data_IF_254226560112
#
_entry.id   IF_254226560112
#
_cell.length_a   1.000
_cell.length_b   1.000
_cell.length_c   1.000
_cell.angle_alpha   90.00
_cell.angle_beta   90.00
_cell.angle_gamma   90.00
#
_symmetry.space_group_name_H-M   'P 1'
#
loop_
_entity.id
_entity.type
_entity.pdbx_description
1 polymer ?
#
# COMPACT_ATOMS: atom_id res chain seq x y z
N UNK A 1 -68.87 22.39 38.59
CA UNK A 1 -67.67 21.83 39.40
C UNK A 1 -67.38 21.13 38.00
N UNK A 2 -66.18 21.07 37.68
CA UNK A 2 -65.53 19.94 36.19
C UNK A 2 -64.76 19.57 36.84
N UNK A 3 -64.40 18.29 37.01
CA UNK A 3 -63.16 17.47 37.26
C UNK A 3 -62.35 17.08 35.98
N UNK A 4 -61.33 17.77 35.68
CA UNK A 4 -60.25 17.12 34.83
C UNK A 4 -59.46 16.38 35.09
N UNK A 5 -59.95 15.14 34.88
CA UNK A 5 -59.07 14.07 34.75
C UNK A 5 -57.69 13.95 33.93
N UNK A 6 -56.84 13.97 34.59
CA UNK A 6 -55.29 13.92 33.92
C UNK A 6 -55.14 12.51 33.47
N UNK A 7 -54.85 12.60 32.17
CA UNK A 7 -54.49 11.15 31.80
C UNK A 7 -52.88 11.28 31.83
N UNK A 8 -52.49 10.41 32.54
CA UNK A 8 -51.15 10.33 32.57
C UNK A 8 -50.66 8.62 31.90
N UNK A 9 -50.54 8.67 30.31
CA UNK A 9 -49.60 8.09 29.97
C UNK A 9 -48.50 7.53 30.43
N UNK A 10 -48.38 6.16 30.63
CA UNK A 10 -46.70 5.69 31.08
C UNK A 10 -46.06 6.02 29.96
N UNK A 11 -44.91 6.68 30.15
CA UNK A 11 -43.75 6.93 29.80
C UNK A 11 -42.91 5.55 29.10
N UNK A 12 -42.73 4.79 28.22
CA UNK A 12 -42.20 3.83 27.55
C UNK A 12 -40.93 4.07 27.56
N UNK A 13 -40.20 3.08 28.65
CA UNK A 13 -38.77 2.71 29.00
C UNK A 13 -38.09 2.67 27.53
N UNK A 14 -37.49 3.55 26.78
CA UNK A 14 -36.84 2.89 25.60
C UNK A 14 -35.86 2.11 25.67
N UNK A 15 -36.05 1.92 24.26
CA UNK A 15 -35.20 0.38 23.89
C UNK A 15 -34.08 0.04 24.74
N UNK A 16 -33.22 -0.38 24.81
CA UNK A 16 -32.27 -0.58 24.73
C UNK A 16 -31.52 -1.14 23.52
N UNK A 17 -30.80 0.00 23.37
CA UNK A 17 -30.23 -0.51 21.47
C UNK A 17 -29.33 -1.67 22.08
N UNK A 18 -29.20 -2.29 21.08
CA UNK A 18 -28.56 -3.93 21.22
C UNK A 18 -26.99 -3.19 20.25
N UNK A 19 -26.05 -2.81 21.57
CA UNK A 19 -24.98 -2.57 21.48
C UNK A 19 -24.19 -3.74 20.41
N UNK A 20 -24.43 -3.69 19.45
CA UNK A 20 -23.45 -4.53 18.65
C UNK A 20 -21.90 -4.65 19.18
N UNK A 21 -21.94 -5.95 19.28
CA UNK A 21 -20.49 -6.52 19.66
C UNK A 21 -19.68 -5.39 19.27
N UNK A 22 -18.68 -4.46 19.76
CA UNK A 22 -17.49 -3.69 18.66
C UNK A 22 -16.17 -4.98 18.36
N UNK A 23 -16.38 -4.93 17.35
CA UNK A 23 -15.12 -5.86 16.75
C UNK A 23 -13.77 -5.17 17.69
N UNK A 24 -13.60 -6.38 18.37
CA UNK A 24 -11.86 -6.01 19.25
C UNK A 24 -10.93 -5.25 17.39
N UNK A 25 -10.62 -3.75 18.30
CA UNK A 25 -9.89 -3.13 17.01
C UNK A 25 -7.90 -4.00 17.11
N UNK A 26 -8.27 -4.33 16.20
CA UNK A 26 -6.53 -5.24 16.33
C UNK A 26 -5.69 -4.01 15.46
N UNK A 27 -5.02 -3.43 16.54
CA UNK A 27 -3.64 -2.67 16.18
C UNK A 27 -2.39 -3.50 15.49
N UNK A 28 -2.48 -4.59 15.68
CA UNK A 28 -1.28 -5.60 14.57
C UNK A 28 -1.84 -5.18 13.13
N UNK A 29 -2.67 -4.98 12.57
CA UNK A 29 -2.78 -4.46 11.16
C UNK A 29 -2.47 -3.10 10.63
N UNK A 30 -2.52 -1.84 11.40
CA UNK A 30 -1.41 -0.69 10.51
C UNK A 30 0.13 -1.03 10.92
N UNK A 31 0.14 -1.58 11.64
CA UNK A 31 1.64 -1.90 12.34
C UNK A 31 2.19 -2.93 11.54
N UNK A 32 1.45 -3.93 11.23
CA UNK A 32 2.00 -4.59 9.80
C UNK A 32 2.01 -3.73 8.23
N UNK A 33 1.14 -3.01 8.24
CA UNK A 33 1.06 -1.97 7.00
C UNK A 33 2.36 -0.92 7.08
N UNK A 34 2.40 -0.74 8.32
CA UNK A 34 3.46 0.13 8.63
C UNK A 34 4.70 -0.23 8.35
N UNK A 35 4.79 -1.93 8.50
CA UNK A 35 6.50 -2.35 8.03
C UNK A 35 6.39 -2.35 6.59
N UNK A 36 5.39 -2.72 5.86
CA UNK A 36 5.61 -2.87 4.22
C UNK A 36 5.76 -1.60 3.66
N UNK A 37 5.46 -0.12 4.00
CA UNK A 37 5.24 0.78 3.88
C UNK A 37 6.87 1.19 3.87
N UNK A 38 7.01 1.06 5.31
CA UNK A 38 8.77 1.18 5.38
C UNK A 38 9.51 0.98 4.74
N UNK A 39 10.07 -0.30 4.34
CA UNK A 39 10.33 -0.68 3.33
C UNK A 39 10.48 -0.74 1.59
N UNK A 40 9.04 -0.27 1.60
CA UNK A 40 8.76 0.03 0.08
C UNK A 40 9.56 1.98 -0.12
N UNK A 41 9.21 2.87 0.91
CA UNK A 41 10.29 3.54 0.65
C UNK A 41 11.31 3.99 0.93
N UNK A 42 12.14 2.93 1.57
CA UNK A 42 12.99 2.24 1.85
C UNK A 42 13.72 2.08 0.71
N UNK A 43 13.27 0.96 -0.10
CA UNK A 43 13.79 0.85 -1.58
C UNK A 43 13.61 1.88 -2.85
N UNK A 44 12.65 2.69 -2.55
CA UNK A 44 12.38 3.65 -3.43
C UNK A 44 13.52 4.75 -3.01
N UNK A 45 14.16 4.96 -1.62
CA UNK A 45 15.32 6.17 -1.53
C UNK A 45 16.63 5.45 -2.10
N UNK A 46 16.86 4.41 -1.25
CA UNK A 46 17.99 3.54 -1.68
C UNK A 46 18.94 3.63 -3.56
N UNK A 47 17.59 3.45 -3.95
CA UNK A 47 18.01 3.99 -5.89
C UNK A 47 18.52 5.09 -5.82
N UNK A 48 18.46 6.29 -5.24
CA UNK A 48 18.65 7.53 -5.46
C UNK A 48 20.24 7.58 -4.55
N UNK A 49 20.89 6.59 -3.41
CA UNK A 49 21.70 6.34 -3.14
C UNK A 49 22.72 5.97 -4.09
N UNK A 50 22.45 4.73 -4.81
CA UNK A 50 23.00 4.21 -5.50
C UNK A 50 23.86 4.75 -7.02
N UNK A 51 22.83 6.35 -7.25
CA UNK A 51 22.73 7.00 -8.65
C UNK A 51 23.98 7.62 -8.22
N UNK A 52 24.94 7.57 -7.41
CA UNK A 52 25.80 8.31 -6.93
C UNK A 52 27.31 7.32 -6.90
N UNK A 53 27.11 6.37 -6.80
CA UNK A 53 27.87 5.25 -6.81
C UNK A 53 28.19 4.78 -8.15
N UNK A 54 29.87 4.96 -8.47
CA UNK A 54 30.40 4.77 -9.85
C UNK A 54 30.71 3.62 -10.01
N UNK A 55 30.93 2.49 -8.78
CA UNK A 55 30.53 0.96 -9.57
C UNK A 55 29.22 0.67 -9.68
N UNK A 56 28.52 1.08 -9.34
CA UNK A 56 27.17 0.69 -9.79
C UNK A 56 27.12 1.13 -11.31
N UNK A 57 27.30 2.44 -11.61
CA UNK A 57 27.13 2.85 -12.83
C UNK A 57 28.44 2.38 -14.00
N UNK A 58 28.91 1.72 -13.35
CA UNK A 58 30.03 1.10 -14.33
C UNK A 58 29.77 -0.22 -14.76
N UNK A 59 29.50 -0.84 -13.72
CA UNK A 59 28.74 -2.33 -13.70
C UNK A 59 27.50 -2.28 -14.67
N UNK A 60 26.73 -1.18 -14.60
CA UNK A 60 25.48 -1.08 -15.45
C UNK A 60 25.90 -0.77 -16.70
N UNK A 61 27.26 0.04 -17.55
CA UNK A 61 27.68 0.96 -18.16
C UNK A 61 26.76 1.95 -18.80
N UNK A 62 26.83 2.62 -17.87
CA UNK A 62 25.89 4.24 -17.62
C UNK A 62 26.77 5.33 -17.96
N UNK A 63 28.38 5.24 -17.57
CA UNK A 63 29.04 6.42 -17.36
C UNK A 63 29.02 7.94 -17.20
N UNK A 64 27.65 8.14 -15.86
CA UNK A 64 27.79 9.08 -15.26
C UNK A 64 26.84 10.15 -16.38
N UNK A 65 25.84 8.90 -16.78
CA UNK A 65 24.35 9.72 -18.00
C UNK A 65 23.22 9.72 -16.96
N UNK A 66 22.91 10.82 -16.55
CA UNK A 66 22.10 11.39 -15.85
C UNK A 66 20.84 11.17 -16.04
N UNK A 67 20.24 11.08 -17.75
CA UNK A 67 19.23 10.69 -18.67
C UNK A 67 19.10 9.16 -18.56
N UNK A 68 19.87 8.70 -18.05
CA UNK A 68 20.16 6.63 -18.11
C UNK A 68 19.45 6.34 -16.68
N UNK A 69 20.22 7.33 -15.92
CA UNK A 69 19.68 7.10 -14.16
C UNK A 69 18.82 7.73 -14.25
N UNK A 70 17.71 8.49 -14.80
CA UNK A 70 16.55 9.28 -14.43
C UNK A 70 15.80 8.13 -15.10
N UNK A 71 15.95 7.74 -16.19
CA UNK A 71 14.89 6.41 -16.75
C UNK A 71 14.88 5.42 -15.83
N UNK A 72 15.65 4.87 -15.11
CA UNK A 72 15.58 3.80 -14.30
C UNK A 72 14.20 4.46 -12.79
N UNK A 73 14.30 5.22 -12.51
CA UNK A 73 13.58 6.31 -11.68
C UNK A 73 12.24 6.18 -11.99
N UNK A 74 12.03 6.78 -13.27
CA UNK A 74 11.02 7.15 -14.19
C UNK A 74 10.30 5.88 -14.39
N UNK A 75 10.99 4.94 -14.76
CA UNK A 75 10.08 3.67 -15.46
C UNK A 75 9.99 2.89 -14.22
N UNK A 76 10.59 3.04 -13.24
CA UNK A 76 9.73 2.48 -11.64
C UNK A 76 8.84 3.26 -11.54
N UNK A 77 8.43 4.61 -11.29
CA UNK A 77 7.33 5.25 -10.92
C UNK A 77 6.03 5.50 -11.93
N UNK A 78 6.63 5.46 -13.28
CA UNK A 78 5.48 5.22 -13.83
C UNK A 78 4.68 3.91 -13.82
N UNK A 79 5.26 2.80 -14.00
CA UNK A 79 4.77 1.41 -13.41
C UNK A 79 4.50 1.59 -12.55
N UNK A 80 4.55 1.76 -11.23
CA UNK A 80 4.00 1.88 -9.92
C UNK A 80 2.61 2.60 -10.06
N UNK A 81 2.36 4.14 -10.80
CA UNK A 81 1.64 4.92 -10.92
C UNK A 81 0.40 4.18 -11.51
N UNK A 82 0.72 3.37 -12.66
CA UNK A 82 -0.11 2.28 -13.46
C UNK A 82 -0.46 1.89 -12.57
N UNK A 83 0.12 0.56 -12.42
CA UNK A 83 -0.17 -0.53 -11.26
C UNK A 83 -1.00 0.22 -10.24
N UNK A 84 -1.21 1.19 -9.59
CA UNK A 84 -2.27 1.31 -8.75
C UNK A 84 -3.41 1.75 -8.67
N UNK A 85 -3.30 2.36 -10.04
CA UNK A 85 -5.04 2.54 -10.63
C UNK A 85 -5.44 1.60 -11.16
N UNK A 86 -4.56 0.57 -12.34
CA UNK A 86 -5.11 -0.62 -12.52
C UNK A 86 -5.85 -1.69 -11.55
N UNK A 87 -3.99 -2.12 -11.12
CA UNK A 87 -4.55 -3.47 -10.21
C UNK A 87 -5.33 -2.76 -8.97
N UNK A 88 -5.33 -2.04 -8.49
CA UNK A 88 -6.43 -1.90 -7.31
C UNK A 88 -7.76 -2.54 -7.66
N UNK A 89 -8.64 -2.41 -8.50
CA UNK A 89 -9.44 -3.62 -8.82
C UNK A 89 -8.99 -5.00 -8.63
N UNK A 90 -7.53 -5.58 -8.59
CA UNK A 90 -7.41 -6.72 -8.02
C UNK A 90 -7.95 -7.29 -6.93
N UNK A 91 -8.09 -5.94 -5.88
CA UNK A 91 -8.25 -5.92 -4.37
C UNK A 91 -9.31 -6.52 -4.10
N UNK A 92 -10.87 -5.92 -5.27
CA UNK A 92 -12.20 -6.34 -5.36
C UNK A 92 -12.18 -7.95 -5.32
N UNK A 93 -11.37 -8.40 -6.30
CA UNK A 93 -11.45 -9.89 -6.55
C UNK A 93 -11.03 -10.89 -5.86
N UNK A 94 -9.63 -10.42 -5.20
CA UNK A 94 -8.60 -11.03 -4.68
C UNK A 94 -8.43 -10.96 -3.03
N UNK A 95 -8.44 -11.63 -1.73
CA UNK A 95 -8.84 -11.76 -0.93
C UNK A 95 -7.52 -10.72 -0.77
N UNK A 96 -7.22 -9.54 0.14
CA UNK A 96 -6.03 -8.94 0.33
C UNK A 96 -5.28 -9.03 0.97
N UNK A 97 -5.20 -9.78 1.76
CA UNK A 97 -4.36 -10.44 2.58
C UNK A 97 -3.12 -11.51 1.35
N UNK A 98 -4.16 -12.23 0.49
CA UNK A 98 -2.99 -12.92 -0.44
C UNK A 98 -2.92 -12.42 -1.73
N UNK A 99 -3.07 -10.85 -1.83
CA UNK A 99 -2.97 -9.95 -3.21
C UNK A 99 -1.31 -9.71 -2.13
N UNK A 100 -1.58 -8.79 -1.24
CA UNK A 100 -0.28 -7.81 -0.78
C UNK A 100 0.82 -9.27 -0.49
N UNK A 101 0.31 -10.40 0.43
CA UNK A 101 1.44 -11.23 0.43
C UNK A 101 2.18 -11.98 -1.22
N UNK A 102 1.31 -11.97 -2.26
CA UNK A 102 1.74 -12.38 -2.87
C UNK A 102 2.33 -11.23 -3.53
N UNK A 103 2.31 -10.24 -3.92
CA UNK A 103 2.91 -8.88 -4.68
C UNK A 103 4.76 -8.49 -3.76
N UNK A 104 4.22 -9.00 -2.04
CA UNK A 104 5.94 -8.86 -1.25
C UNK A 104 6.67 -10.02 -1.56
N UNK A 105 6.24 -10.96 -2.11
CA UNK A 105 6.77 -12.41 -2.11
C UNK A 105 7.37 -12.07 -3.79
N UNK A 106 6.40 -11.50 -4.40
CA UNK A 106 7.15 -10.95 -5.98
C UNK A 106 8.56 -10.08 -5.40
N UNK A 107 7.94 -9.04 -5.08
CA UNK A 107 8.83 -7.75 -4.71
C UNK A 107 10.29 -8.50 -4.25
N UNK A 108 10.42 -9.45 -3.65
CA UNK A 108 11.42 -10.15 -3.02
C UNK A 108 12.41 -10.80 -3.90
N UNK A 109 11.74 -11.50 -4.90
CA UNK A 109 12.47 -12.30 -5.71
C UNK A 109 12.82 -11.69 -7.08
N UNK A 110 12.10 -9.79 -6.96
CA UNK A 110 12.58 -9.19 -7.72
C UNK A 110 14.06 -8.30 -7.51
N UNK A 111 13.85 -8.32 -6.11
CA UNK A 111 14.93 -7.23 -5.07
C UNK A 111 17.13 -8.90 -5.21
N UNK A 112 16.48 -9.86 -5.12
CA UNK A 112 17.15 -10.76 -5.58
C UNK A 112 17.63 -10.78 -6.87
N UNK A 113 16.94 -10.50 -7.89
CA UNK A 113 17.82 -10.11 -9.41
C UNK A 113 18.14 -9.53 -9.20
N UNK A 114 17.43 -8.19 -8.99
CA UNK A 114 18.57 -7.07 -9.16
C UNK A 114 19.90 -6.96 -8.45
N UNK A 115 19.43 -7.68 -7.52
CA UNK A 115 20.95 -7.52 -7.13
C UNK A 115 22.35 -8.89 -7.80
N UNK A 116 21.79 -9.87 -8.60
CA UNK A 116 22.42 -10.32 -9.59
C UNK A 116 23.12 -9.48 -11.21
N UNK A 117 22.11 -8.76 -11.15
CA UNK A 117 21.69 -7.76 -12.86
C UNK A 117 23.48 -7.19 -12.65
N UNK A 118 24.01 -7.19 -14.02
CA UNK A 118 24.77 -6.11 -14.33
C UNK A 118 24.46 -5.67 -15.80
N UNK A 119 23.02 -5.85 -16.03
CA UNK A 119 22.98 -5.48 -17.31
C UNK A 119 21.70 -4.04 -17.11
N UNK A 120 21.72 -3.18 -17.82
CA UNK A 120 21.15 -1.97 -17.65
C UNK A 120 19.61 -2.59 -17.81
N UNK A 121 19.39 -2.68 -19.16
CA UNK A 121 17.71 -3.07 -19.85
C UNK A 121 17.35 -4.17 -18.92
N UNK A 122 17.75 -5.17 -18.42
CA UNK A 122 17.34 -5.99 -17.87
C UNK A 122 17.12 -5.07 -16.00
N UNK A 123 17.59 -4.14 -15.85
CA UNK A 123 17.48 -3.35 -14.24
C UNK A 123 16.72 -2.91 -14.96
N UNK A 124 16.54 -1.68 -16.08
CA UNK A 124 15.15 -1.36 -16.16
C UNK A 124 13.99 -1.92 -16.12
N UNK A 125 13.44 -3.55 -16.38
CA UNK A 125 12.68 -4.47 -16.92
C UNK A 125 12.28 -4.74 -15.55
N UNK A 126 13.24 -5.18 -14.56
CA UNK A 126 13.06 -5.29 -13.33
C UNK A 126 12.51 -4.35 -12.04
N UNK A 127 12.92 -3.16 -13.02
CA UNK A 127 12.16 -1.74 -12.10
C UNK A 127 10.70 -1.79 -12.69
N UNK A 128 10.55 -1.71 -13.94
CA UNK A 128 9.46 -2.17 -13.96
C UNK A 128 8.56 -3.01 -13.47
N UNK A 129 8.54 -4.24 -13.40
CA UNK A 129 7.92 -5.13 -12.51
C UNK A 129 8.21 -5.25 -10.94
N UNK A 130 8.83 -4.44 -10.58
CA UNK A 130 8.70 -4.26 -8.99
C UNK A 130 7.82 -3.00 -8.69
N UNK A 131 7.98 -2.00 -10.03
CA UNK A 131 6.86 -1.01 -9.85
C UNK A 131 5.50 -1.37 -9.96
N UNK A 132 5.40 -2.49 -10.69
CA UNK A 132 3.80 -3.30 -10.55
C UNK A 132 3.79 -3.87 -9.30
N UNK A 133 4.75 -4.53 -8.82
CA UNK A 133 4.07 -5.39 -7.80
C UNK A 133 3.93 -4.78 -6.76
N UNK A 134 4.77 -3.33 -6.40
CA UNK A 134 4.37 -2.50 -5.16
C UNK A 134 3.50 -1.09 -5.18
N UNK A 135 2.70 -0.96 -6.27
CA UNK A 135 1.95 0.19 -6.83
C UNK A 135 0.56 -0.24 -5.93
N UNK A 136 -0.06 -1.58 -5.61
CA UNK A 136 -1.36 -1.97 -5.17
C UNK A 136 -1.17 -1.46 -3.87
N UNK A 137 0.32 -1.67 -3.02
CA UNK A 137 0.31 -1.06 -1.89
C UNK A 137 -0.46 -0.51 -0.70
N UNK A 138 -0.66 0.85 -1.59
CA UNK A 138 -2.00 1.99 -1.01
C UNK A 138 -3.02 1.56 -1.02
N UNK A 139 -3.47 1.48 -1.78
CA UNK A 139 -4.85 1.18 -2.09
C UNK A 139 -5.28 0.47 -1.25
N UNK A 140 -4.83 -0.96 -1.18
CA UNK A 140 -5.02 -1.83 -0.31
C UNK A 140 -5.16 -1.68 1.13
N UNK A 141 -3.75 -0.83 1.48
CA UNK A 141 -3.94 -0.51 2.64
C UNK A 141 -5.06 0.71 3.32
N UNK A 142 -5.49 1.55 2.04
CA UNK A 142 -6.61 2.10 2.49
C UNK A 142 -7.98 1.17 2.49
N UNK A 143 -8.01 0.31 1.93
CA UNK A 143 -9.16 -0.93 1.92
C UNK A 143 -8.98 -1.31 2.97
N UNK A 144 -8.40 -2.27 3.60
CA UNK A 144 -7.72 -3.05 4.63
C UNK A 144 -8.29 -2.09 6.27
N UNK A 145 -8.05 -0.57 6.08
CA UNK A 145 -7.88 -0.15 7.34
C UNK A 145 -9.77 0.40 7.68
N UNK A 146 -10.16 0.51 6.25
CA UNK A 146 -11.38 1.58 5.81
C UNK A 146 -12.44 0.03 6.51
N UNK A 147 -12.19 -1.28 6.13
CA UNK A 147 -13.13 -2.60 6.45
C UNK A 147 -12.97 -3.03 7.95
N UNK A 148 -11.75 -2.64 8.23
CA UNK A 148 -11.30 -3.60 9.42
C UNK A 148 -11.64 -2.15 10.59
N UNK A 149 -11.44 -0.94 10.76
CA UNK A 149 -11.62 0.14 11.80
C UNK A 149 -12.99 0.57 11.60
N UNK A 150 -13.52 1.44 12.49
CA UNK A 150 -14.79 2.16 12.80
C UNK A 150 -14.16 3.10 12.61
N UNK A 151 -15.20 4.09 11.88
CA UNK A 151 -14.91 5.16 11.51
C UNK A 151 -13.85 6.22 12.39
N UNK A 152 -14.36 6.36 13.46
CA UNK A 152 -13.51 7.34 14.23
C UNK A 152 -12.17 6.97 14.77
N UNK A 153 -11.66 5.81 14.00
CA UNK A 153 -10.33 5.28 14.50
C UNK A 153 -9.67 5.16 13.03
N UNK A 154 -10.39 4.69 11.71
CA UNK A 154 -9.48 4.68 10.45
C UNK A 154 -8.78 6.23 10.10
N UNK A 155 -9.12 7.58 10.71
CA UNK A 155 -7.81 8.49 10.45
C UNK A 155 -6.43 8.00 11.40
N UNK A 156 -6.78 7.82 12.50
CA UNK A 156 -5.79 6.86 13.39
C UNK A 156 -4.83 6.22 12.92
N UNK A 157 -5.40 4.87 13.06
CA UNK A 157 -4.52 4.30 12.11
C UNK A 157 -4.16 3.96 10.73
N UNK A 158 -4.47 4.74 10.09
CA UNK A 158 -3.87 5.85 8.60
C UNK A 158 -2.75 6.14 8.74
N UNK A 159 -2.80 6.94 9.54
CA UNK A 159 -1.85 7.93 10.12
C UNK A 159 -0.26 6.59 10.44
N UNK A 160 -1.06 6.26 11.24
CA UNK A 160 -0.14 5.04 12.09
C UNK A 160 1.08 4.15 10.72
N UNK A 161 0.35 3.60 9.86
CA UNK A 161 1.17 3.47 8.83
C UNK A 161 1.44 4.20 7.97
N UNK A 162 1.19 5.46 6.94
CA UNK A 162 1.75 6.23 6.76
C UNK A 162 2.38 7.14 7.30
N UNK A 163 3.16 6.87 8.51
CA UNK A 163 4.38 7.09 9.37
C UNK A 163 5.31 6.21 8.78
N UNK A 164 5.34 5.37 7.97
CA UNK A 164 6.10 4.50 7.25
C UNK A 164 6.88 5.26 6.34
N UNK A 165 5.97 6.14 5.64
CA UNK A 165 6.97 7.06 4.48
C UNK A 165 8.13 7.70 5.00
N UNK A 166 7.73 8.68 5.51
CA UNK A 166 9.31 9.23 6.67
C UNK A 166 10.10 8.87 7.05
N UNK A 167 9.01 7.87 7.84
CA UNK A 167 10.37 6.91 8.10
C UNK A 167 11.47 6.10 7.98
N UNK A 168 10.59 5.20 6.63
CA UNK A 168 11.51 4.67 5.40
C UNK A 168 11.98 5.65 4.74
N UNK A 169 12.25 6.79 4.26
CA UNK A 169 12.62 7.43 3.71
C UNK A 169 14.26 7.87 4.31
N UNK A 170 13.65 8.44 5.96
CA UNK A 170 14.74 8.93 6.72
C UNK A 170 15.81 7.95 6.95
N UNK A 171 15.45 6.52 7.51
CA UNK A 171 16.49 5.31 7.67
C UNK A 171 16.88 5.11 6.31
N UNK A 172 16.11 5.02 5.00
CA UNK A 172 16.54 4.33 3.94
C UNK A 172 17.82 4.93 3.39
N UNK A 173 17.58 6.12 3.02
CA UNK A 173 19.02 6.93 2.48
C UNK A 173 20.36 6.54 3.37
N UNK A 174 20.51 6.70 4.34
CA UNK A 174 21.91 6.52 5.35
C UNK A 174 22.07 5.55 5.22
N UNK A 175 21.38 4.59 5.24
CA UNK A 175 21.82 3.10 5.66
C UNK A 175 21.74 2.17 4.08
N UNK A 176 21.55 2.78 3.24
CA UNK A 176 21.63 2.63 1.46
C UNK A 176 23.23 2.87 1.21
N UNK A 177 23.56 4.19 2.14
CA UNK A 177 24.92 4.89 1.56
C UNK A 177 25.85 3.85 2.62
N UNK A 178 25.58 3.51 3.74
CA UNK A 178 26.43 3.09 4.61
C UNK A 178 26.62 1.53 3.98
N UNK A 179 25.88 0.67 3.48
CA UNK A 179 25.72 -0.75 2.79
C UNK A 179 26.70 -0.46 1.73
N UNK A 180 26.17 0.40 0.93
CA UNK A 180 27.36 0.76 -0.37
C UNK A 180 28.71 0.87 -0.63
N UNK A 181 28.93 1.64 0.87
CA UNK A 181 30.36 2.21 0.84
C UNK A 181 31.04 0.81 1.72
N UNK A 182 30.36 -0.13 2.33
CA UNK A 182 30.93 -1.51 2.98
C UNK A 182 31.08 -3.07 2.16
N UNK A 183 29.94 -2.94 1.83
CA UNK A 183 29.63 -3.90 0.96
C UNK A 183 29.24 -4.15 -0.28
N UNK A 184 29.42 -2.97 -1.16
CA UNK A 184 29.01 -2.88 -2.55
C UNK A 184 27.55 -2.67 -2.44
N UNK A 185 27.32 -2.00 -4.11
CA UNK A 185 25.77 -1.89 -4.80
C UNK A 185 24.79 -3.05 -4.37
N UNK A 186 25.48 -4.26 -4.68
CA UNK A 186 24.41 -5.48 -4.38
C UNK A 186 23.64 -5.45 -3.27
N UNK A 187 24.50 -4.99 -2.32
CA UNK A 187 24.42 -5.77 -0.71
C UNK A 187 22.87 -4.81 -0.62
N UNK A 188 22.66 -3.75 -1.44
CA UNK A 188 21.47 -2.90 -0.77
C UNK A 188 19.92 -3.63 -1.05
N UNK A 189 20.17 -4.57 -2.91
CA UNK A 189 19.34 -5.36 -2.81
C UNK A 189 18.86 -6.62 -2.15
N UNK A 190 20.31 -7.11 -1.69
CA UNK A 190 20.13 -7.68 -1.33
C UNK A 190 19.70 -7.99 0.56
N UNK A 191 19.83 -7.50 1.17
CA UNK A 191 19.66 -6.72 2.75
C UNK A 191 18.08 -6.36 2.12
N UNK A 192 17.21 -5.97 1.16
CA UNK A 192 15.68 -5.14 1.12
C UNK A 192 15.25 -6.72 1.06
N UNK A 193 15.93 -7.62 0.13
CA UNK A 193 15.06 -9.02 0.33
C UNK A 193 14.79 -9.46 1.35
N UNK A 194 16.25 -9.85 2.42
CA UNK A 194 16.16 -10.20 3.34
C UNK A 194 14.82 -9.81 4.65
N UNK A 195 15.17 -8.25 4.41
CA UNK A 195 14.18 -8.01 5.59
C UNK A 195 12.97 -7.85 4.95
N UNK A 196 12.87 -8.02 3.66
CA UNK A 196 11.06 -8.18 3.09
C UNK A 196 10.64 -9.49 3.96
N UNK A 197 11.25 -10.58 3.64
CA UNK A 197 11.28 -11.58 4.49
C UNK A 197 10.40 -11.90 6.03
N UNK A 198 11.39 -11.42 6.50
CA UNK A 198 10.18 -11.03 8.13
C UNK A 198 9.30 -10.19 8.08
N UNK A 199 8.86 -9.13 7.17
CA UNK A 199 7.71 -8.51 7.37
C UNK A 199 6.66 -9.41 6.39
N UNK A 200 6.72 -10.36 5.65
CA UNK A 200 6.17 -11.17 4.89
C UNK A 200 5.48 -11.59 5.69
N UNK A 201 6.32 -12.44 6.49
CA UNK A 201 5.69 -13.32 7.69
C UNK A 201 4.69 -12.50 8.82
N UNK A 202 5.60 -11.51 9.49
CA UNK A 202 5.00 -10.58 10.17
C UNK A 202 3.24 -9.78 9.53
N UNK A 203 3.07 -9.56 8.31
CA UNK A 203 2.55 -9.24 7.66
C UNK A 203 1.27 -10.41 8.05
N UNK A 204 1.40 -11.71 7.48
CA UNK A 204 1.05 -12.96 6.86
C UNK A 204 0.40 -13.12 8.91
N UNK A 205 1.13 -12.66 9.54
CA UNK A 205 0.55 -13.28 11.19
C UNK A 205 -0.63 -12.29 11.51
N UNK A 206 -0.03 -11.14 11.34
CA UNK A 206 -1.10 -9.28 11.69
C UNK A 206 -2.01 -9.66 11.17
N UNK A 207 -2.30 -9.64 10.24
CA UNK A 207 -3.17 -9.81 8.86
C UNK A 207 -4.66 -11.51 8.51
N UNK A 208 -4.21 -12.37 9.73
CA UNK A 208 -4.18 -13.61 9.55
C UNK A 208 -5.76 -13.52 10.41
N UNK A 209 -6.42 -14.07 9.59
CA UNK A 209 -8.26 -14.11 9.67
C UNK A 209 -9.09 -12.92 9.50
N UNK A 210 -8.29 -12.20 8.63
CA UNK A 210 -9.08 -10.72 8.42
C UNK A 210 -9.85 -11.30 6.86
N UNK A 211 -11.07 -11.76 6.89
CA UNK A 211 -12.30 -11.88 5.67
C UNK A 211 -11.86 -10.24 5.76
N UNK A 212 -11.95 -9.89 4.63
CA UNK A 212 -12.25 -9.06 3.77
C UNK A 212 -13.36 -9.93 2.88
N UNK A 213 -14.65 -9.86 2.84
CA UNK A 213 -15.88 -10.51 2.53
C UNK A 213 -15.59 -10.08 0.87
N UNK A 214 -15.37 -10.46 0.12
CA UNK A 214 -15.35 -10.02 -0.95
C UNK A 214 -16.91 -9.54 -1.40
N UNK A 215 -17.25 -8.83 -1.93
CA UNK A 215 -19.27 -8.63 -1.99
C UNK A 215 -19.59 -9.35 -2.17
N UNK A 216 -20.17 -10.43 -2.30
CA UNK A 216 -20.94 -11.49 -2.75
C UNK A 216 -21.40 -10.76 -3.80
N UNK A 217 -21.28 -11.63 -4.96
CA UNK A 217 -21.68 -11.11 -6.01
C UNK A 217 -22.46 -9.98 -6.61
N UNK A 218 -22.47 -8.74 -6.44
CA UNK A 218 -23.24 -7.46 -6.78
C UNK A 218 -24.21 -8.23 -8.01
N UNK A 219 -25.58 -7.64 -7.62
CA UNK A 219 -26.52 -8.19 -8.51
C UNK A 219 -26.66 -6.89 -10.04
N UNK A 220 -27.37 -7.52 -10.65
CA UNK A 220 -27.03 -6.63 -12.20
C UNK A 220 -27.38 -5.22 -11.62
N UNK A 221 -28.70 -4.76 -10.76
CA UNK A 221 -29.25 -3.50 -10.62
C UNK A 221 -28.20 -2.95 -9.49
N UNK A 222 -26.58 -3.51 -8.93
CA UNK A 222 -25.57 -2.14 -8.51
C UNK A 222 -24.70 -2.53 -9.04
N UNK A 223 -24.66 -3.17 -10.35
CA UNK A 223 -23.27 -2.84 -11.57
C UNK A 223 -23.92 -1.66 -12.60
N UNK A 224 -25.03 -1.69 -12.78
CA UNK A 224 -25.87 -0.52 -13.33
C UNK A 224 -26.09 0.94 -12.68
N UNK A 225 -26.08 0.90 -11.62
CA UNK A 225 -25.67 1.85 -10.46
C UNK A 225 -24.77 2.45 -10.19
N UNK A 226 -23.05 1.35 -10.40
CA UNK A 226 -22.32 2.22 -10.21
C UNK A 226 -21.50 2.60 -11.36
N UNK A 227 -22.06 1.91 -12.73
CA UNK A 227 -21.54 2.29 -13.90
C UNK A 227 -22.22 3.74 -14.01
N UNK A 228 -23.43 4.01 -13.96
CA UNK A 228 -24.09 5.26 -13.36
C UNK A 228 -23.37 6.06 -12.67
N UNK A 229 -23.27 5.80 -11.74
CA UNK A 229 -22.57 7.08 -10.28
C UNK A 229 -20.37 7.36 -11.04
N UNK A 230 -20.36 6.33 -11.57
CA UNK A 230 -19.06 6.44 -12.27
C UNK A 230 -19.05 7.18 -13.57
N UNK A 231 -19.97 7.42 -14.41
CA UNK A 231 -20.22 8.11 -15.40
C UNK A 231 -20.47 9.42 -15.14
N UNK A 232 -21.19 9.70 -14.21
CA UNK A 232 -21.42 10.88 -13.44
C UNK A 232 -20.14 11.87 -12.74
N UNK A 233 -19.58 10.83 -11.99
CA UNK A 233 -17.99 11.52 -11.63
C UNK A 233 -17.26 12.05 -12.76
N UNK A 234 -17.14 11.33 -14.06
CA UNK A 234 -16.55 11.83 -15.09
C UNK A 234 -16.75 12.78 -15.68
N UNK A 235 -18.22 13.08 -15.96
CA UNK A 235 -18.73 13.97 -16.32
C UNK A 235 -18.94 15.27 -15.48
N UNK A 236 -18.27 15.01 -14.08
CA UNK A 236 -18.50 15.89 -13.28
C UNK A 236 -17.36 16.83 -13.19
N UNK A 237 -17.14 18.58 -13.82
CA UNK A 237 -16.18 19.30 -13.52
C UNK A 237 -15.49 19.10 -12.05
N UNK A 238 -15.91 19.01 -11.16
CA UNK A 238 -15.86 19.67 -9.78
C UNK A 238 -14.79 18.36 -9.15
N UNK A 239 -15.01 17.27 -10.33
CA UNK A 239 -14.11 15.69 -10.09
C UNK A 239 -12.56 15.62 -10.96
N UNK A 240 -12.74 16.72 -11.68
CA UNK A 240 -11.36 16.87 -12.69
C UNK A 240 -10.30 18.30 -12.05
N UNK A 241 -11.13 18.73 -10.91
CA UNK A 241 -10.47 20.85 -10.90
C UNK A 241 -9.65 19.50 -9.39
N UNK A 242 -10.42 18.57 -8.75
CA UNK A 242 -9.91 18.10 -7.60
C UNK A 242 -8.58 17.38 -8.09
N UNK A 243 -8.14 16.85 -9.34
CA UNK A 243 -7.63 15.61 -9.87
C UNK A 243 -6.12 16.46 -10.08
N UNK A 244 -6.62 17.98 -10.52
CA UNK A 244 -5.14 17.94 -11.14
C UNK A 244 -4.92 19.57 -9.78
#
# INVERSE_FOLDING_TARGET
>A
MTTLETNTAPVEAGGEGTRTPEKAVRWAIPLSLLACVLLAFFDKISIAALFSDSHFQQAMGIDFDTTRLGILMSAFLLSYGFSSVFLSWLGDKIAPLRLLTGMMAIWCVLMVAMGFTHNYTLMIVLRILLGVAEGPLFPLAFAIVRHNFPQHLQARATMLWLLGTPVGAAIGFPLSLWLLNTFGWQSTFFVMAMLTVPVLIFVRIGLRGIRLEAKPGTSQASRDERRAARRELFVSPHFWIICI
#
